data_IF_712656353579
#
_entry.id   IF_712656353579
#
_cell.length_a   1.000
_cell.length_b   1.000
_cell.length_c   1.000
_cell.angle_alpha   90.00
_cell.angle_beta   90.00
_cell.angle_gamma   90.00
#
_symmetry.space_group_name_H-M   'P 1'
#
loop_
_entity.id
_entity.type
_entity.pdbx_description
1 polymer ?
#
# COMPACT_ATOMS: atom_id res chain seq x y z
N UNK A 1 4.16 -53.72 -25.81
CA UNK A 1 3.10 -53.55 -26.80
C UNK A 1 1.98 -52.49 -26.70
N UNK A 2 1.95 -51.88 -25.34
CA UNK A 2 1.11 -50.87 -24.97
C UNK A 2 1.65 -49.48 -25.18
N UNK A 3 3.12 -49.06 -24.86
CA UNK A 3 4.21 -48.07 -24.97
C UNK A 3 4.68 -47.57 -26.67
N UNK A 4 3.87 -48.58 -27.88
CA UNK A 4 3.75 -48.31 -28.97
C UNK A 4 2.42 -47.32 -29.72
N UNK A 5 1.38 -47.66 -29.23
CA UNK A 5 -0.03 -47.34 -28.98
C UNK A 5 0.36 -45.72 -28.47
N UNK A 6 0.79 -45.40 -27.63
CA UNK A 6 0.42 -44.48 -26.67
C UNK A 6 1.57 -43.21 -26.93
N UNK A 7 2.31 -43.86 -28.42
CA UNK A 7 3.32 -42.72 -28.86
C UNK A 7 2.44 -42.05 -29.87
N UNK A 8 1.64 -42.92 -30.68
CA UNK A 8 1.01 -43.03 -32.26
C UNK A 8 -0.04 -41.80 -32.12
N UNK A 9 -0.57 -42.17 -30.53
CA UNK A 9 -1.66 -40.74 -30.44
C UNK A 9 -1.80 -39.38 -29.89
N UNK A 10 -0.50 -39.60 -30.04
CA UNK A 10 0.15 -37.79 -29.48
C UNK A 10 0.70 -37.40 -30.99
N UNK A 11 0.85 -37.53 -31.88
CA UNK A 11 1.07 -36.90 -33.04
C UNK A 11 -0.26 -36.21 -34.28
N UNK A 12 -1.52 -36.96 -33.40
CA UNK A 12 -2.63 -35.66 -33.56
C UNK A 12 -2.67 -34.67 -33.13
N UNK A 13 -1.72 -34.04 -32.73
CA UNK A 13 -1.64 -32.59 -32.50
C UNK A 13 -2.26 -32.01 -33.98
N UNK A 14 -3.64 -31.76 -33.74
CA UNK A 14 -4.44 -31.26 -35.21
C UNK A 14 -3.68 -29.42 -34.55
N UNK A 15 -2.78 -28.98 -35.30
CA UNK A 15 -1.98 -27.55 -35.21
C UNK A 15 -3.15 -27.00 -35.95
N UNK A 16 -4.03 -25.87 -35.19
CA UNK A 16 -4.50 -25.06 -36.05
C UNK A 16 -3.20 -23.99 -36.89
N UNK A 17 -3.27 -24.37 -37.91
CA UNK A 17 -2.12 -23.95 -38.84
C UNK A 17 -3.24 -22.49 -39.31
N UNK A 18 -2.57 -21.06 -38.32
CA UNK A 18 -3.80 -20.03 -38.96
C UNK A 18 -2.84 -19.78 -40.26
N UNK A 19 -3.37 -19.64 -41.41
CA UNK A 19 -2.80 -19.20 -42.32
C UNK A 19 -3.44 -17.75 -42.76
N UNK A 20 -2.47 -17.00 -42.30
CA UNK A 20 -2.42 -15.45 -42.52
C UNK A 20 -3.24 -15.02 -43.97
N UNK A 21 -2.92 -15.49 -44.62
CA UNK A 21 -3.43 -15.11 -46.35
C UNK A 21 -4.79 -15.26 -46.17
N UNK A 22 -5.82 -15.91 -45.58
CA UNK A 22 -7.07 -15.72 -46.06
C UNK A 22 -7.97 -14.29 -45.06
N UNK A 23 -6.93 -13.74 -43.87
CA UNK A 23 -7.74 -12.37 -43.26
C UNK A 23 -7.89 -11.51 -43.98
N UNK A 24 -7.33 -11.49 -45.23
CA UNK A 24 -7.34 -10.14 -46.17
C UNK A 24 -7.79 -8.73 -45.69
N UNK A 25 -9.10 -8.63 -45.29
CA UNK A 25 -9.99 -7.81 -44.97
C UNK A 25 -11.24 -7.87 -43.76
N UNK A 26 -10.89 -8.72 -42.52
CA UNK A 26 -11.98 -8.64 -41.68
C UNK A 26 -11.27 -7.79 -40.21
N UNK A 27 -11.99 -6.69 -40.40
CA UNK A 27 -11.69 -6.28 -39.13
C UNK A 27 -12.35 -7.11 -37.90
N UNK A 28 -11.31 -7.57 -37.46
CA UNK A 28 -11.40 -8.38 -35.88
C UNK A 28 -11.51 -7.46 -35.24
N UNK A 29 -12.76 -6.97 -34.68
CA UNK A 29 -13.60 -6.49 -33.86
C UNK A 29 -13.25 -6.91 -31.97
N UNK A 30 -12.34 -7.09 -31.31
CA UNK A 30 -12.01 -7.59 -30.09
C UNK A 30 -13.31 -7.15 -29.16
N UNK A 31 -14.22 -7.94 -28.34
CA UNK A 31 -14.87 -7.47 -27.44
C UNK A 31 -14.39 -7.82 -26.46
N UNK A 32 -14.80 -7.57 -25.12
CA UNK A 32 -15.27 -8.05 -23.53
C UNK A 32 -16.65 -8.15 -22.83
N UNK A 33 -17.26 -9.43 -22.50
CA UNK A 33 -18.21 -9.23 -22.51
C UNK A 33 -19.13 -8.47 -22.81
N UNK A 34 -19.19 -8.98 -24.32
CA UNK A 34 -20.08 -8.71 -25.55
C UNK A 34 -19.46 -7.11 -26.31
N UNK A 35 -19.23 -6.05 -25.12
CA UNK A 35 -19.01 -4.73 -25.08
C UNK A 35 -17.62 -4.77 -26.31
N UNK A 36 -17.61 -3.43 -27.54
CA UNK A 36 -16.71 -3.59 -28.13
C UNK A 36 -14.99 -2.98 -27.78
N UNK A 37 -14.29 -3.28 -28.35
CA UNK A 37 -12.63 -2.81 -27.49
C UNK A 37 -12.45 -2.06 -27.88
N UNK A 38 -12.64 -0.34 -28.12
CA UNK A 38 -12.39 0.76 -29.31
C UNK A 38 -11.13 1.19 -28.76
N UNK A 39 -10.01 0.74 -28.44
CA UNK A 39 -8.84 0.95 -27.30
C UNK A 39 -7.69 0.14 -28.02
N UNK A 40 -6.34 0.25 -28.28
CA UNK A 40 -5.63 -1.33 -28.31
C UNK A 40 -5.29 -2.04 -27.44
N UNK A 41 -5.76 -3.28 -27.78
CA UNK A 41 -6.57 -4.32 -27.56
C UNK A 41 -4.70 -4.72 -26.35
N UNK A 42 -3.61 -4.27 -25.96
CA UNK A 42 -2.75 -4.52 -25.03
C UNK A 42 -2.63 -3.63 -24.18
N UNK A 43 -3.25 -2.04 -24.48
CA UNK A 43 -3.32 -1.39 -23.16
C UNK A 43 -5.27 -1.40 -22.32
N UNK A 44 -5.79 -2.36 -23.52
CA UNK A 44 -6.74 -3.10 -22.72
C UNK A 44 -6.66 -4.32 -21.70
N UNK A 45 -5.54 -5.04 -21.80
CA UNK A 45 -5.64 -6.69 -21.43
C UNK A 45 -4.86 -5.61 -20.46
N UNK A 46 -3.62 -4.70 -20.16
CA UNK A 46 -3.04 -4.11 -19.05
C UNK A 46 -4.08 -3.59 -18.06
N UNK A 47 -5.00 -3.03 -18.47
CA UNK A 47 -5.65 -2.53 -18.11
C UNK A 47 -6.92 -3.42 -16.93
N UNK A 48 -7.09 -4.60 -17.78
CA UNK A 48 -8.03 -5.56 -17.11
C UNK A 48 -7.17 -6.36 -15.77
N UNK A 49 -5.71 -6.30 -16.40
CA UNK A 49 -4.54 -6.99 -14.93
C UNK A 49 -4.89 -6.09 -13.99
N UNK A 50 -4.81 -4.51 -13.93
CA UNK A 50 -4.28 -3.47 -13.01
C UNK A 50 -5.67 -3.71 -12.24
N UNK A 51 -6.71 -3.71 -13.09
CA UNK A 51 -7.94 -3.65 -12.68
C UNK A 51 -8.21 -5.04 -11.44
N UNK A 52 -8.03 -6.11 -11.84
CA UNK A 52 -7.64 -7.29 -11.16
C UNK A 52 -7.12 -7.16 -9.91
N UNK A 53 -5.83 -6.85 -9.82
CA UNK A 53 -4.35 -6.46 -9.15
C UNK A 53 -5.25 -5.91 -7.95
N UNK A 54 -6.31 -4.25 -8.49
CA UNK A 54 -6.35 -3.60 -7.79
C UNK A 54 -7.46 -4.35 -6.27
N UNK A 55 -8.63 -5.01 -6.98
CA UNK A 55 -9.46 -5.55 -6.63
C UNK A 55 -9.04 -6.45 -5.27
N UNK A 56 -8.07 -7.64 -6.05
CA UNK A 56 -7.45 -8.34 -5.44
C UNK A 56 -6.91 -7.69 -4.00
N UNK A 57 -6.32 -6.46 -4.15
CA UNK A 57 -5.28 -5.80 -3.27
C UNK A 57 -6.64 -4.77 -2.29
N UNK A 58 -7.41 -4.39 -2.79
CA UNK A 58 -8.49 -3.96 -1.83
C UNK A 58 -9.50 -4.12 -1.17
N UNK A 59 -9.60 -5.73 -1.51
CA UNK A 59 -10.16 -6.51 -0.86
C UNK A 59 -9.82 -7.35 0.69
N UNK A 60 -8.58 -7.31 0.48
CA UNK A 60 -7.15 -7.21 1.89
C UNK A 60 -8.02 -6.75 2.98
N UNK A 61 -8.37 -8.03 4.01
CA UNK A 61 -8.89 -7.52 5.34
C UNK A 61 -8.18 -6.38 5.79
N UNK A 62 -7.28 -6.40 6.09
CA UNK A 62 -6.21 -5.07 6.78
C UNK A 62 -7.03 -3.81 5.71
N UNK A 63 -6.88 -3.68 4.32
CA UNK A 63 -7.29 -2.66 3.40
C UNK A 63 -9.02 -2.36 3.64
N UNK A 64 -9.90 -3.23 5.20
CA UNK A 64 -11.10 -3.04 4.77
C UNK A 64 -11.88 -1.26 5.00
N UNK A 65 -10.69 -0.47 5.91
CA UNK A 65 -11.05 0.84 6.51
C UNK A 65 -10.93 1.49 4.82
N UNK A 66 -10.18 1.17 3.98
CA UNK A 66 -10.16 1.95 2.26
C UNK A 66 -11.35 1.50 1.50
N UNK A 67 -11.91 0.45 1.98
CA UNK A 67 -12.93 0.15 0.78
C UNK A 67 -14.22 1.03 1.40
N UNK A 68 -14.23 1.38 2.31
CA UNK A 68 -15.43 2.29 2.88
C UNK A 68 -15.08 3.88 2.51
N UNK A 69 -13.65 4.33 2.38
CA UNK A 69 -13.18 6.06 1.81
C UNK A 69 -12.17 5.42 0.61
N UNK A 70 -13.29 4.58 -0.20
CA UNK A 70 -12.41 4.54 -1.68
C UNK A 70 -12.35 5.56 -2.57
N UNK A 71 -13.46 6.44 -2.51
CA UNK A 71 -13.72 7.92 -3.09
C UNK A 71 -12.91 8.90 -2.27
N UNK A 72 -12.08 8.41 -1.38
CA UNK A 72 -11.80 9.85 -0.06
C UNK A 72 -9.82 9.80 -0.43
N UNK A 73 -9.81 8.55 -1.46
CA UNK A 73 -8.50 8.19 -1.71
C UNK A 73 -7.90 8.74 -3.26
N UNK A 74 -6.77 9.58 -3.59
CA UNK A 74 -6.35 9.39 -4.96
C UNK A 74 -5.55 8.82 -5.05
N UNK A 75 -5.76 7.00 -5.64
CA UNK A 75 -4.91 5.98 -5.69
C UNK A 75 -3.95 5.94 -6.80
N UNK A 76 -4.12 7.47 -7.75
CA UNK A 76 -3.48 7.55 -8.67
C UNK A 76 -2.07 8.49 -8.26
N UNK A 77 -2.16 9.45 -7.47
CA UNK A 77 -1.12 10.04 -6.83
C UNK A 77 -0.21 8.51 -5.82
N UNK A 78 -1.43 7.99 -5.21
CA UNK A 78 -0.80 7.12 -4.02
C UNK A 78 0.15 5.65 -4.89
N UNK A 79 0.04 5.49 -5.90
CA UNK A 79 0.12 4.34 -6.42
C UNK A 79 2.04 5.38 -7.38
N UNK A 80 1.22 6.42 -7.78
CA UNK A 80 2.96 7.03 -8.51
C UNK A 80 3.78 7.58 -6.77
N UNK A 81 3.51 8.00 -6.27
CA UNK A 81 4.37 8.11 -5.09
C UNK A 81 5.23 6.75 -4.67
N UNK A 82 4.79 5.83 -4.59
CA UNK A 82 5.71 4.39 -5.21
C UNK A 82 6.68 4.08 -5.89
N UNK A 83 6.21 4.71 -6.98
CA UNK A 83 7.15 4.83 -8.04
C UNK A 83 8.22 6.25 -7.89
N UNK A 84 7.78 7.16 -7.40
CA UNK A 84 8.63 8.54 -7.54
C UNK A 84 10.54 8.67 -7.20
N UNK A 85 10.64 7.12 -6.45
CA UNK A 85 11.86 7.14 -5.95
C UNK A 85 13.17 6.71 -7.21
N UNK A 86 12.10 6.08 -8.63
CA UNK A 86 13.09 5.74 -10.08
C UNK A 86 13.46 6.79 -10.54
N UNK A 87 14.45 7.09 -10.92
CA UNK A 87 14.83 8.24 -11.77
C UNK A 87 14.64 7.90 -13.43
N UNK A 88 14.42 6.60 -13.53
CA UNK A 88 13.65 6.00 -14.97
C UNK A 88 12.83 4.96 -14.50
N UNK A 89 12.19 4.68 -15.58
CA UNK A 89 11.43 3.13 -15.38
C UNK A 89 11.86 2.00 -15.91
N UNK A 90 13.59 2.30 -16.22
CA UNK A 90 14.65 1.82 -17.30
C UNK A 90 15.58 1.24 -16.29
N UNK A 91 15.76 2.00 -15.45
CA UNK A 91 16.99 2.17 -14.71
C UNK A 91 16.40 1.36 -12.62
N UNK A 92 16.67 0.47 -12.41
CA UNK A 92 16.71 0.27 -11.06
C UNK A 92 18.21 -0.15 -10.50
N UNK A 93 17.87 0.94 -8.93
CA UNK A 93 19.27 0.95 -8.30
C UNK A 93 18.93 0.59 -6.94
N UNK A 94 19.99 -0.23 -6.21
CA UNK A 94 19.93 -1.25 -4.99
C UNK A 94 18.98 0.17 -4.43
N UNK A 95 19.29 0.96 -3.73
CA UNK A 95 18.49 1.82 -2.79
C UNK A 95 16.95 2.39 -3.00
N UNK A 96 16.81 2.95 -4.49
CA UNK A 96 15.48 2.87 -5.20
C UNK A 96 14.60 1.79 -4.82
N UNK A 97 15.00 0.80 -4.65
CA UNK A 97 14.23 -0.72 -4.93
C UNK A 97 14.10 -1.08 -3.13
N UNK A 98 15.27 -1.09 -2.63
CA UNK A 98 15.13 -1.18 -1.16
C UNK A 98 14.01 0.01 -0.14
N UNK A 99 14.27 1.31 -0.55
CA UNK A 99 13.36 2.67 -0.08
C UNK A 99 11.79 1.91 -0.73
N UNK A 100 11.93 1.51 -2.31
CA UNK A 100 10.09 1.39 -2.63
C UNK A 100 10.17 -0.40 -1.83
N UNK A 101 10.74 -0.83 -1.46
CA UNK A 101 10.01 -2.58 -1.34
C UNK A 101 9.81 -2.18 1.07
N UNK A 102 10.46 -1.11 0.87
CA UNK A 102 10.63 -0.61 2.82
C UNK A 102 8.74 -0.18 2.85
N UNK A 103 8.54 1.02 2.11
CA UNK A 103 7.53 1.86 1.37
C UNK A 103 6.59 0.68 1.54
N UNK A 104 6.54 -0.47 1.26
CA UNK A 104 5.28 -1.25 0.09
C UNK A 104 5.36 -2.41 1.45
N UNK A 105 6.18 -2.46 2.54
CA UNK A 105 5.86 -3.01 3.64
C UNK A 105 4.76 -2.42 4.83
N UNK A 106 5.03 -0.90 4.84
CA UNK A 106 4.52 0.02 5.40
C UNK A 106 3.28 -0.20 5.35
N UNK A 107 2.91 -0.17 3.99
CA UNK A 107 1.90 0.19 3.18
C UNK A 107 0.74 -1.29 2.88
N UNK A 108 1.15 -2.48 3.66
CA UNK A 108 0.58 -3.64 3.78
C UNK A 108 1.07 -4.02 4.70
N UNK A 109 1.17 -3.07 6.09
CA UNK A 109 1.58 -3.63 7.87
C UNK A 109 2.55 -4.71 7.79
N UNK A 110 3.67 -5.03 6.66
CA UNK A 110 4.41 -6.61 7.13
C UNK A 110 5.71 -5.58 7.26
N UNK A 111 5.72 -4.54 8.15
CA UNK A 111 6.86 -4.65 8.93
C UNK A 111 7.68 -5.26 10.10
N UNK A 112 8.55 -5.87 10.17
CA UNK A 112 9.11 -6.39 11.18
C UNK A 112 8.92 -6.54 12.62
N UNK A 113 7.70 -6.32 13.52
CA UNK A 113 7.18 -6.14 14.17
C UNK A 113 7.30 -7.68 15.09
N UNK A 114 7.61 -7.27 16.45
CA UNK A 114 7.63 -8.68 17.49
C UNK A 114 6.28 -9.76 16.99
N UNK A 115 5.23 -9.34 16.85
CA UNK A 115 4.28 -10.04 16.10
C UNK A 115 4.41 -10.87 14.82
N UNK A 116 4.93 -9.51 13.92
CA UNK A 116 5.62 -10.52 13.01
C UNK A 116 6.22 -11.40 12.69
N UNK A 117 7.35 -11.09 14.02
CA UNK A 117 8.47 -12.00 13.65
C UNK A 117 8.30 -13.03 14.43
N UNK A 118 7.48 -13.15 15.35
CA UNK A 118 6.64 -14.19 16.12
C UNK A 118 6.29 -15.89 14.97
N UNK A 119 5.32 -14.91 13.93
CA UNK A 119 4.81 -15.78 12.53
C UNK A 119 6.36 -16.50 11.86
N UNK A 120 7.10 -15.84 11.75
CA UNK A 120 8.12 -16.25 11.16
C UNK A 120 9.64 -17.30 12.20
N UNK A 121 9.33 -16.82 13.52
CA UNK A 121 10.32 -17.65 14.52
C UNK A 121 9.67 -17.92 16.05
N UNK A 122 8.49 -18.37 15.70
CA UNK A 122 7.87 -18.69 17.37
C UNK A 122 9.03 -18.84 18.31
N UNK A 123 9.55 -20.14 18.12
CA UNK A 123 10.67 -20.31 19.11
C UNK A 123 11.57 -19.09 19.84
N UNK A 124 12.05 -18.57 19.04
CA UNK A 124 12.35 -17.32 19.41
C UNK A 124 11.72 -16.24 20.09
N UNK A 125 10.76 -15.39 20.08
CA UNK A 125 10.37 -14.43 20.35
C UNK A 125 8.94 -14.63 20.70
N UNK A 126 8.43 -16.19 21.05
CA UNK A 126 6.76 -16.16 21.95
C UNK A 126 6.74 -15.06 23.20
N UNK A 127 7.43 -15.23 23.70
CA UNK A 127 7.67 -14.33 25.28
C UNK A 127 7.37 -12.83 25.17
N UNK A 128 8.23 -12.22 23.74
CA UNK A 128 8.54 -11.01 23.34
C UNK A 128 7.43 -10.01 23.16
N UNK A 129 7.56 -8.71 23.96
CA UNK A 129 6.80 -7.86 23.57
C UNK A 129 7.45 -6.62 23.04
N UNK A 130 7.04 -5.52 23.15
CA UNK A 130 7.66 -4.08 22.48
C UNK A 130 8.83 -3.68 23.03
N UNK A 131 9.90 -3.90 22.52
CA UNK A 131 10.80 -3.46 23.06
C UNK A 131 11.03 -2.29 23.27
N UNK A 132 10.47 -0.78 23.32
CA UNK A 132 10.23 0.18 23.44
C UNK A 132 9.54 0.47 24.74
N UNK A 133 8.43 -0.34 24.76
CA UNK A 133 7.74 0.43 26.33
C UNK A 133 8.05 -0.82 27.49
N UNK A 134 8.05 -2.03 26.91
CA UNK A 134 8.42 -3.11 27.74
C UNK A 134 9.50 -3.02 28.84
N UNK A 135 10.58 -2.26 28.60
CA UNK A 135 11.65 -1.50 29.36
C UNK A 135 11.72 -0.41 30.22
N UNK A 136 10.66 0.11 30.34
CA UNK A 136 10.64 1.31 30.48
C UNK A 136 9.76 1.14 32.06
N UNK A 137 11.02 1.78 33.10
CA UNK A 137 10.37 1.65 34.74
C UNK A 137 9.43 2.63 34.83
N UNK A 138 9.17 3.13 34.12
CA UNK A 138 7.64 4.24 34.18
C UNK A 138 6.65 3.89 34.49
N UNK A 139 6.44 2.62 33.46
CA UNK A 139 5.24 2.16 33.17
C UNK A 139 5.21 0.63 33.64
N UNK A 140 4.58 0.58 35.78
CA UNK A 140 4.14 -0.47 35.97
C UNK A 140 3.79 -1.28 35.26
N UNK A 141 4.10 -2.69 34.50
CA UNK A 141 3.14 -3.90 34.52
C UNK A 141 2.66 -3.68 33.12
N UNK A 142 3.06 -3.16 31.79
CA UNK A 142 1.69 -3.00 30.42
C UNK A 142 3.30 -3.55 29.37
N UNK A 143 3.16 -4.65 29.53
CA UNK A 143 4.13 -5.78 28.69
C UNK A 143 3.03 -5.67 27.50
N UNK A 144 3.19 -5.26 26.50
CA UNK A 144 1.89 -4.82 25.04
C UNK A 144 2.85 -5.40 24.00
N UNK A 145 1.47 -6.23 23.22
CA UNK A 145 1.74 -6.84 22.06
C UNK A 145 2.29 -5.43 21.16
N UNK A 146 3.52 -5.89 20.22
CA UNK A 146 4.14 -4.96 19.18
C UNK A 146 3.29 -5.12 17.87
N UNK A 147 2.24 -4.95 17.73
CA UNK A 147 1.41 -5.23 16.60
C UNK A 147 1.87 -3.82 15.67
N UNK A 148 1.41 -3.76 14.20
CA UNK A 148 2.20 -2.48 13.51
C UNK A 148 1.20 -1.28 13.49
N UNK A 149 -0.10 -1.40 14.66
CA UNK A 149 -0.18 -0.20 15.00
C UNK A 149 0.45 0.11 16.19
N UNK A 150 0.34 -0.59 17.14
CA UNK A 150 1.66 -0.86 18.17
C UNK A 150 2.54 0.47 17.85
N UNK A 151 3.05 0.20 16.95
CA UNK A 151 4.21 1.54 16.60
C UNK A 151 3.92 2.58 17.05
N UNK A 152 2.69 2.88 16.36
CA UNK A 152 2.22 4.24 16.61
C UNK A 152 1.39 5.08 17.75
N UNK A 153 0.93 4.11 18.50
CA UNK A 153 0.10 4.10 19.71
C UNK A 153 1.23 4.04 21.09
N UNK A 154 1.99 3.05 20.89
CA UNK A 154 3.24 3.03 22.17
C UNK A 154 3.52 4.80 23.07
N UNK A 155 3.45 4.59 23.94
CA UNK A 155 3.53 5.28 25.20
C UNK A 155 5.08 6.64 24.81
N UNK A 156 5.85 4.92 24.53
CA UNK A 156 7.31 5.65 24.37
C UNK A 156 8.18 6.66 22.97
N UNK A 157 6.42 6.46 22.08
CA UNK A 157 6.95 7.15 20.77
C UNK A 157 5.60 8.50 20.22
N UNK A 158 4.89 8.65 21.97
CA UNK A 158 4.04 9.82 21.72
C UNK A 158 4.17 10.84 21.80
N UNK A 159 5.68 11.34 22.05
CA UNK A 159 5.96 12.73 22.23
C UNK A 159 6.97 12.89 20.60
N UNK A 160 7.04 11.69 20.27
CA UNK A 160 8.11 11.86 18.92
C UNK A 160 6.71 12.03 17.43
N UNK A 161 6.15 11.12 17.76
CA UNK A 161 4.76 11.68 17.13
C UNK A 161 4.18 13.30 16.86
N UNK A 162 3.91 13.23 18.15
CA UNK A 162 3.77 15.01 18.30
C UNK A 162 4.16 15.49 17.43
N UNK A 163 5.61 15.38 17.55
CA UNK A 163 6.77 16.59 17.11
C UNK A 163 7.06 16.08 15.64
N UNK A 164 6.96 15.05 15.07
CA UNK A 164 6.84 14.38 13.70
C UNK A 164 5.58 15.27 13.08
N UNK A 165 4.17 15.08 13.50
CA UNK A 165 3.40 15.76 12.77
C UNK A 165 3.75 17.10 13.03
N UNK A 166 4.07 17.52 13.56
CA UNK A 166 4.26 19.12 13.88
C UNK A 166 4.82 19.65 12.58
N UNK A 167 6.49 18.98 12.58
CA UNK A 167 7.41 19.23 11.70
C UNK A 167 6.79 18.86 10.38
N UNK A 168 6.11 18.39 10.12
CA UNK A 168 5.46 17.35 8.75
C UNK A 168 4.82 18.42 8.16
N UNK A 169 3.44 18.88 8.89
CA UNK A 169 3.07 20.20 9.09
C UNK A 169 3.24 21.67 8.85
N UNK A 170 4.11 22.21 8.60
CA UNK A 170 5.61 22.84 9.29
C UNK A 170 5.93 23.21 7.66
N UNK A 171 6.51 21.61 7.56
CA UNK A 171 7.11 21.49 6.81
C UNK A 171 6.39 21.73 4.79
N UNK A 172 4.91 20.92 4.95
CA UNK A 172 4.05 21.19 4.07
C UNK A 172 3.38 22.98 3.39
N UNK A 173 2.95 23.69 4.77
CA UNK A 173 3.05 24.91 4.78
C UNK A 173 4.57 26.07 4.22
N UNK A 174 5.76 25.41 4.56
CA UNK A 174 6.91 25.74 3.62
C UNK A 174 6.77 25.60 2.39
N UNK A 175 6.45 24.16 1.90
CA UNK A 175 6.40 24.16 0.19
C UNK A 175 5.12 24.75 -0.24
N UNK A 176 4.19 24.95 0.43
CA UNK A 176 3.15 26.02 -0.52
C UNK A 176 3.21 27.01 -0.45
N UNK A 177 3.68 27.73 0.33
CA UNK A 177 4.38 29.08 0.93
C UNK A 177 5.25 29.96 -0.49
N UNK A 178 5.56 29.17 -1.38
CA UNK A 178 6.13 29.32 -2.37
C UNK A 178 5.83 29.73 -3.45
N UNK A 179 3.41 29.34 -3.48
CA UNK A 179 2.99 29.17 -4.51
C UNK A 179 2.31 29.91 -4.08
N UNK A 180 1.59 30.45 -2.82
CA UNK A 180 0.70 31.38 -1.75
C UNK A 180 0.83 32.82 -2.60
N UNK A 181 0.22 33.48 -3.58
CA UNK A 181 0.47 34.79 -3.89
C UNK A 181 -0.68 35.63 -3.28
N UNK A 182 -1.62 34.82 -2.42
CA UNK A 182 -2.84 35.68 -1.27
C UNK A 182 -2.11 35.74 -0.39
N UNK A 183 -0.91 35.77 0.39
CA UNK A 183 -0.32 35.45 1.47
C UNK A 183 -1.14 34.97 2.54
N UNK A 184 -2.62 34.53 2.27
CA UNK A 184 -3.61 34.18 3.00
C UNK A 184 -2.90 33.09 3.90
N UNK A 185 -1.76 32.23 3.61
CA UNK A 185 -1.49 30.26 3.44
C UNK A 185 -1.24 30.71 5.06
N UNK A 186 -1.18 30.18 6.66
CA UNK A 186 -0.95 30.69 7.81
C UNK A 186 -1.20 29.00 8.02
N UNK A 187 -0.72 28.66 9.47
CA UNK A 187 -1.03 27.17 10.12
C UNK A 187 -2.52 27.03 10.23
N UNK A 188 -3.37 27.58 10.41
CA UNK A 188 -5.28 27.76 10.73
C UNK A 188 -5.24 27.23 9.59
N UNK A 189 -4.89 27.46 8.06
CA UNK A 189 -4.71 27.03 6.96
C UNK A 189 -4.93 25.40 6.78
N UNK A 190 -4.19 24.48 7.85
CA UNK A 190 -4.35 23.44 7.96
C UNK A 190 -5.32 23.04 8.82
N UNK A 191 -6.42 23.59 9.47
CA UNK A 191 -7.27 23.37 10.40
C UNK A 191 -8.35 22.65 9.64
N UNK A 192 -8.48 22.20 8.31
CA UNK A 192 -9.79 22.01 7.45
C UNK A 192 -9.06 20.34 7.47
N UNK A 193 -8.17 20.34 7.58
CA UNK A 193 -6.85 19.09 7.30
C UNK A 193 -6.96 18.07 8.69
N UNK A 194 -7.36 18.42 9.85
CA UNK A 194 -7.23 18.49 11.18
C UNK A 194 -7.32 16.59 11.35
N UNK A 195 -8.58 16.11 10.85
CA UNK A 195 -8.33 14.59 11.10
C UNK A 195 -7.13 13.71 10.58
N UNK A 196 -6.15 14.42 9.23
CA UNK A 196 -5.18 13.82 9.21
C UNK A 196 -3.93 13.90 9.78
N UNK A 197 -4.02 15.03 10.76
CA UNK A 197 -3.01 15.21 11.70
C UNK A 197 -3.43 14.45 13.31
N UNK A 198 -4.08 13.64 12.96
CA UNK A 198 -4.48 12.38 14.10
C UNK A 198 -4.22 11.03 14.08
N UNK A 199 -4.01 10.37 15.27
CA UNK A 199 -4.16 9.18 15.23
C UNK A 199 -4.88 8.28 15.75
N UNK A 200 -6.05 8.68 15.98
CA UNK A 200 -6.38 7.97 16.98
C UNK A 200 -7.61 7.32 16.01
N UNK A 201 -8.34 7.51 14.42
CA UNK A 201 -9.79 6.70 14.61
C UNK A 201 -9.04 5.87 13.18
N UNK A 202 -9.75 4.96 13.56
CA UNK A 202 -9.53 3.28 12.58
C UNK A 202 -10.33 3.27 11.18
N UNK A 203 -11.34 4.47 11.63
CA UNK A 203 -12.62 4.80 10.17
C UNK A 203 -12.26 5.69 9.49
N UNK A 204 -11.76 6.67 10.17
CA UNK A 204 -11.56 8.14 9.02
C UNK A 204 -9.77 7.66 8.68
N UNK A 205 -9.70 8.15 7.01
CA UNK A 205 -7.90 8.59 7.11
C UNK A 205 -7.26 9.50 8.08
N UNK A 206 -6.31 9.03 8.55
CA UNK A 206 -5.37 9.75 9.63
C UNK A 206 -3.75 9.88 9.04
N UNK A 207 -3.51 10.03 9.88
CA UNK A 207 -1.95 9.70 9.80
C UNK A 207 -0.97 9.08 9.53
N UNK A 208 -1.54 8.08 9.99
CA UNK A 208 -1.12 6.74 10.13
C UNK A 208 -1.03 6.20 8.47
N UNK A 209 -2.30 6.82 7.99
CA UNK A 209 -2.41 6.80 6.31
C UNK A 209 -1.92 7.35 5.66
N UNK A 210 -0.93 8.66 5.83
CA UNK A 210 -0.05 9.25 5.64
C UNK A 210 1.20 8.36 5.32
N UNK A 211 1.45 8.03 6.78
CA UNK A 211 3.00 7.09 6.85
C UNK A 211 3.07 6.02 5.95
N UNK A 212 1.69 5.43 5.58
CA UNK A 212 1.59 3.79 4.67
C UNK A 212 1.65 4.44 3.21
N UNK A 213 1.73 6.44 2.92
CA UNK A 213 1.87 6.58 1.97
C UNK A 213 0.03 6.95 0.60
N UNK A 214 -0.48 6.50 1.88
CA UNK A 214 -1.96 6.69 0.65
C UNK A 214 -1.98 7.87 1.04
N UNK A 215 -2.88 8.62 -0.17
CA UNK A 215 -2.65 9.99 -0.95
C UNK A 215 -4.30 10.38 -0.32
N UNK A 216 -4.94 11.12 0.53
CA UNK A 216 -6.43 12.14 0.51
C UNK A 216 -6.42 12.95 -0.30
N UNK A 217 -7.86 13.00 -1.10
CA UNK A 217 -8.39 13.14 -2.06
C UNK A 217 -8.21 14.76 -1.55
N UNK A 218 -8.48 14.83 -0.18
CA UNK A 218 -8.92 16.40 0.26
C UNK A 218 -7.37 16.97 0.29
N UNK A 219 -6.39 16.13 0.74
CA UNK A 219 -5.05 16.55 0.39
C UNK A 219 -4.88 17.21 -0.65
N UNK A 220 -4.75 16.57 -1.59
CA UNK A 220 -4.12 16.96 -3.29
C UNK A 220 -5.11 18.01 -3.21
N UNK A 221 -6.48 17.77 -3.17
CA UNK A 221 -7.57 18.76 -3.50
C UNK A 221 -7.10 20.60 -2.82
N UNK A 222 -6.31 20.08 -1.76
CA UNK A 222 -6.31 21.33 -0.92
C UNK A 222 -4.85 21.93 -1.50
N UNK A 223 -3.71 20.98 -1.65
CA UNK A 223 -2.88 21.33 -2.50
C UNK A 223 -2.99 22.23 -4.29
N UNK A 224 -3.67 21.40 -5.04
CA UNK A 224 -3.87 21.71 -5.72
C UNK A 224 -4.93 23.14 -6.00
N UNK A 225 -5.53 23.24 -5.06
CA UNK A 225 -6.48 24.85 -4.65
C UNK A 225 -5.89 25.80 -4.36
N UNK A 226 -4.39 25.81 -4.09
CA UNK A 226 -2.89 27.01 -4.49
C UNK A 226 -2.23 27.06 -5.58
N UNK A 227 -2.21 25.74 -6.07
CA UNK A 227 -0.89 25.58 -7.18
C UNK A 227 -1.57 25.42 -8.82
N UNK A 228 -2.77 25.29 -8.75
CA UNK A 228 -3.55 25.39 -10.20
C UNK A 228 -2.99 24.45 -11.16
N UNK A 229 -1.67 23.84 -10.90
CA UNK A 229 -1.02 22.52 -11.61
C UNK A 229 -1.07 21.60 -11.15
N UNK A 230 -1.49 20.10 -12.04
CA UNK A 230 -1.47 18.19 -11.21
C UNK A 230 -0.17 18.24 -11.25
N UNK A 231 1.08 18.37 -12.24
CA UNK A 231 2.87 17.92 -12.31
C UNK A 231 3.22 18.81 -11.17
N UNK A 232 2.98 19.78 -10.70
CA UNK A 232 3.51 20.69 -9.54
C UNK A 232 3.08 20.05 -7.87
N UNK A 233 1.76 20.13 -7.83
CA UNK A 233 0.64 19.58 -7.05
C UNK A 233 1.64 17.95 -6.51
N UNK A 234 2.03 16.92 -7.87
CA UNK A 234 2.33 15.98 -7.49
C UNK A 234 3.93 15.87 -6.54
N UNK A 235 4.21 16.82 -7.67
CA UNK A 235 6.10 17.32 -6.75
C UNK A 235 6.04 17.47 -5.35
N UNK A 236 4.61 18.51 -5.19
CA UNK A 236 4.55 19.19 -3.61
C UNK A 236 4.11 18.10 -2.45
N UNK A 237 3.63 16.61 -3.43
CA UNK A 237 2.61 15.95 -2.40
C UNK A 237 4.51 15.47 -1.93
N UNK A 238 4.84 14.53 -2.97
CA UNK A 238 5.91 13.64 -3.14
C UNK A 238 7.01 14.13 -2.26
N UNK A 239 7.41 15.39 -2.48
CA UNK A 239 8.14 15.74 -1.80
C UNK A 239 7.76 15.78 -0.04
N UNK A 240 7.04 16.23 0.30
CA UNK A 240 5.90 16.10 1.55
C UNK A 240 5.54 14.88 2.17
N UNK A 241 5.42 13.23 1.44
CA UNK A 241 5.58 12.12 1.92
C UNK A 241 7.05 11.56 1.57
N UNK A 242 7.85 11.78 1.24
CA UNK A 242 9.51 11.38 0.91
C UNK A 242 9.70 12.07 2.71
N UNK A 243 9.57 13.40 3.06
CA UNK A 243 9.81 14.07 4.41
C UNK A 243 9.40 13.18 5.36
N UNK A 244 7.41 12.71 5.44
CA UNK A 244 7.02 11.96 6.41
C UNK A 244 7.96 10.53 6.62
N UNK A 245 8.18 10.09 5.15
CA UNK A 245 8.82 8.77 5.44
C UNK A 245 10.16 8.96 5.96
N UNK A 246 11.09 9.91 5.77
CA UNK A 246 12.16 10.07 6.45
C UNK A 246 12.24 10.17 7.90
N UNK A 247 11.26 11.29 8.39
CA UNK A 247 11.02 11.89 9.71
C UNK A 247 10.56 10.48 10.82
N UNK A 248 9.86 9.65 9.94
CA UNK A 248 9.26 8.14 10.41
C UNK A 248 10.94 7.54 10.56
N UNK A 249 11.35 7.12 9.89
CA UNK A 249 12.21 6.06 9.59
C UNK A 249 13.86 6.36 10.45
N UNK A 250 14.02 7.78 10.79
CA UNK A 250 14.99 8.35 11.26
C UNK A 250 14.83 8.50 12.86
N UNK A 251 13.57 8.72 13.33
CA UNK A 251 13.17 9.44 14.78
C UNK A 251 12.30 7.86 15.44
N UNK A 252 11.68 6.67 14.67
CA UNK A 252 10.73 5.90 15.26
C UNK A 252 10.96 4.47 14.96
N UNK A 253 11.24 4.86 13.33
CA UNK A 253 11.88 3.16 13.03
C UNK A 253 13.31 2.43 13.37
N UNK A 254 13.88 3.33 12.96
CA UNK A 254 15.60 3.19 12.75
C UNK A 254 15.70 2.68 14.20
N UNK A 255 15.31 3.85 15.35
CA UNK A 255 15.71 3.63 16.77
C UNK A 255 15.14 2.68 17.16
N UNK A 256 13.94 2.10 17.02
CA UNK A 256 13.22 1.17 17.46
C UNK A 256 14.09 -0.33 17.04
N UNK A 257 14.92 -0.36 15.66
CA UNK A 257 15.45 -1.39 15.19
C UNK A 257 16.85 -1.73 16.40
N UNK A 258 17.37 -0.78 16.24
CA UNK A 258 18.59 -0.44 16.90
C UNK A 258 18.44 -0.84 18.73
N UNK A 259 17.03 -0.51 19.34
CA UNK A 259 17.04 -1.42 20.95
C UNK A 259 16.51 -2.75 20.75
N UNK A 260 16.00 -3.27 19.38
CA UNK A 260 15.67 -4.74 19.46
C UNK A 260 16.40 -5.18 18.71
N UNK A 261 17.89 -5.08 18.39
CA UNK A 261 19.41 -5.47 18.17
C UNK A 261 19.86 -5.48 19.28
N UNK A 262 19.70 -4.89 19.86
CA UNK A 262 20.41 -4.94 22.16
C UNK A 262 19.82 -5.94 22.64
N UNK A 263 18.71 -6.37 22.81
CA UNK A 263 17.46 -6.88 23.08
C UNK A 263 18.18 -8.43 23.02
N UNK A 264 18.07 -8.64 21.39
CA UNK A 264 18.38 -9.83 20.92
C UNK A 264 19.83 -10.31 20.84
N UNK A 265 20.72 -9.07 21.43
CA UNK A 265 21.77 -10.10 21.40
C UNK A 265 21.72 -10.12 23.01
N UNK A 266 21.52 -9.15 23.90
CA UNK A 266 21.80 -9.71 25.02
C UNK A 266 20.60 -11.16 25.36
N UNK A 267 19.62 -11.60 24.34
CA UNK A 267 19.14 -13.15 24.54
C UNK A 267 20.14 -14.05 23.89
N UNK A 268 21.47 -13.57 23.22
CA UNK A 268 21.99 -14.76 22.29
C UNK A 268 21.51 -14.92 21.06
N UNK A 269 20.57 -14.22 21.00
CA UNK A 269 19.60 -14.30 19.26
C UNK A 269 20.64 -13.64 18.15
N UNK A 270 21.37 -14.07 17.34
CA UNK A 270 22.26 -14.11 15.98
C UNK A 270 21.23 -14.28 14.61
N UNK A 271 21.81 -13.27 13.86
CA UNK A 271 21.12 -13.37 12.82
C UNK A 271 21.20 -14.81 11.99
N UNK A 272 22.25 -15.78 12.37
CA UNK A 272 21.98 -17.34 11.56
C UNK A 272 21.32 -18.04 12.18
N UNK A 273 21.36 -17.86 13.63
CA UNK A 273 19.81 -18.78 14.11
C UNK A 273 18.38 -18.15 13.23
N UNK A 274 18.10 -17.34 13.31
CA UNK A 274 16.36 -16.58 12.59
C UNK A 274 16.74 -17.18 11.05
N UNK A 275 17.55 -17.56 10.92
CA UNK A 275 17.72 -17.87 9.29
C UNK A 275 17.44 -19.18 9.28
N UNK A 276 18.29 -19.92 9.67
CA UNK A 276 18.24 -21.44 10.10
C UNK A 276 16.71 -21.89 10.15
N UNK A 277 16.01 -21.61 11.30
CA UNK A 277 14.66 -21.94 11.83
C UNK A 277 13.73 -21.06 11.07
N UNK A 278 13.99 -20.05 10.20
CA UNK A 278 12.71 -19.74 9.00
C UNK A 278 12.34 -20.73 7.85
N UNK A 279 13.45 -21.59 7.52
CA UNK A 279 13.85 -22.44 6.70
C UNK A 279 13.27 -24.06 7.16
N UNK A 280 13.59 -24.35 8.75
CA UNK A 280 13.06 -25.66 9.24
C UNK A 280 11.43 -25.65 9.34
N UNK A 281 11.12 -26.34 8.45
CA UNK A 281 9.95 -26.43 8.11
C UNK A 281 8.55 -26.68 9.70
N UNK A 282 8.45 -25.11 10.23
CA UNK A 282 7.78 -25.03 11.45
C UNK A 282 5.80 -24.98 10.62
N UNK A 283 5.38 -26.84 10.82
CA UNK A 283 3.84 -26.49 10.08
C UNK A 283 3.37 -25.26 10.65
N UNK A 284 2.77 -24.63 9.52
CA UNK A 284 1.70 -22.71 9.69
C UNK A 284 0.72 -22.95 11.08
N UNK A 285 0.93 -23.08 12.06
CA UNK A 285 -0.52 -23.28 12.62
C UNK A 285 -1.31 -21.67 12.21
N UNK A 286 -2.12 -22.76 11.20
CA UNK A 286 -3.02 -22.12 10.77
C UNK A 286 -3.97 -21.75 11.70
N UNK A 287 -3.80 -20.79 12.61
CA UNK A 287 -5.03 -20.46 13.16
C UNK A 287 -6.00 -19.25 12.72
N UNK A 288 -7.08 -20.05 12.47
CA UNK A 288 -8.34 -19.80 11.65
C UNK A 288 -8.75 -18.66 13.02
N UNK A 289 -8.26 -17.43 12.37
CA UNK A 289 -9.28 -16.54 13.14
C UNK A 289 -10.71 -16.83 13.01
N UNK A 290 -11.34 -16.84 14.20
CA UNK A 290 -12.81 -17.12 13.84
C UNK A 290 -13.53 -15.89 13.36
N UNK A 291 -14.04 -16.62 11.61
CA UNK A 291 -14.50 -16.23 10.83
C UNK A 291 -15.52 -14.90 10.80
N UNK A 292 -15.96 -13.82 11.21
CA UNK A 292 -16.89 -13.09 10.98
C UNK A 292 -17.21 -13.24 9.62
N UNK A 293 -18.39 -13.79 9.27
CA UNK A 293 -18.86 -14.31 8.24
C UNK A 293 -19.55 -12.68 7.28
N UNK A 294 -19.31 -11.69 7.83
CA UNK A 294 -20.13 -10.23 7.20
C UNK A 294 -18.93 -9.62 6.29
N UNK A 295 -18.39 -10.11 6.00
CA UNK A 295 -17.22 -9.54 4.91
C UNK A 295 -17.77 -9.78 3.57
N UNK A 296 -18.43 -9.26 2.80
CA UNK A 296 -18.97 -9.80 1.15
C UNK A 296 -17.63 -8.04 0.60
N UNK A 297 -16.92 -8.89 -0.50
CA UNK A 297 -16.54 -8.15 -1.44
C UNK A 297 -17.30 -7.03 -1.73
N UNK A 298 -17.11 -5.79 -1.53
CA UNK A 298 -17.74 -4.43 -1.77
C UNK A 298 -17.55 -4.09 -3.21
N UNK A 299 -16.32 -4.67 -3.44
CA UNK A 299 -15.64 -5.14 -5.39
C UNK A 299 -15.56 -5.97 -5.95
N UNK A 300 -16.22 -6.57 -6.74
CA UNK A 300 -16.65 -7.61 -7.75
C UNK A 300 -17.01 -7.20 -9.03
N UNK A 301 -16.25 -8.01 -10.19
CA UNK A 301 -16.55 -8.46 -11.04
C UNK A 301 -15.94 -7.13 -12.50
N UNK A 302 -14.87 -6.21 -11.91
CA UNK A 302 -14.48 -5.62 -13.05
C UNK A 302 -15.19 -4.25 -13.21
N UNK A 303 -16.24 -4.07 -12.54
CA UNK A 303 -17.40 -2.90 -12.86
C UNK A 303 -16.84 -1.61 -12.98
N UNK A 304 -15.99 -1.09 -12.07
CA UNK A 304 -14.58 -0.12 -12.69
C UNK A 304 -14.11 0.32 -14.26
N UNK A 305 -14.17 -0.99 -14.59
CA UNK A 305 -13.74 -1.28 -15.77
C UNK A 305 -14.66 -1.02 -16.89
N UNK A 306 -15.90 -1.61 -16.58
CA UNK A 306 -17.53 -1.18 -16.89
C UNK A 306 -17.58 0.32 -17.30
N UNK A 307 -17.84 0.72 -16.22
CA UNK A 307 -17.47 2.64 -15.96
C UNK A 307 -16.46 3.23 -17.00
N UNK A 308 -15.24 2.88 -17.05
CA UNK A 308 -13.84 3.22 -17.96
C UNK A 308 -14.16 3.00 -19.28
N UNK A 309 -15.14 1.88 -19.78
CA UNK A 309 -15.43 1.70 -21.26
C UNK A 309 -16.39 2.94 -21.10
N UNK A 310 -17.66 2.80 -20.77
CA UNK A 310 -19.09 3.41 -20.86
C UNK A 310 -18.92 4.85 -20.70
N UNK A 311 -18.10 5.71 -20.09
CA UNK A 311 -18.12 7.14 -19.48
C UNK A 311 -16.58 7.22 -19.65
N UNK A 312 -15.71 6.71 -20.31
CA UNK A 312 -14.49 7.26 -20.17
C UNK A 312 -13.60 7.82 -19.09
N UNK A 313 -14.20 7.14 -17.91
CA UNK A 313 -13.42 7.72 -16.93
C UNK A 313 -12.09 6.43 -16.36
N UNK A 314 -11.34 7.37 -15.48
CA UNK A 314 -9.78 6.63 -14.53
C UNK A 314 -10.50 5.39 -13.98
N UNK A 315 -9.46 4.32 -14.33
CA UNK A 315 -10.61 2.93 -13.89
C UNK A 315 -10.37 2.60 -12.11
N UNK A 316 -9.98 3.63 -11.45
CA UNK A 316 -10.20 4.15 -10.40
C UNK A 316 -11.10 4.88 -9.30
N UNK A 317 -12.00 5.07 -10.51
CA UNK A 317 -13.26 5.81 -9.93
C UNK A 317 -14.59 5.11 -10.03
N UNK A 318 -14.63 4.54 -8.56
CA UNK A 318 -16.26 4.09 -8.66
C UNK A 318 -17.38 5.24 -8.72
N UNK A 319 -18.05 4.97 -9.83
CA UNK A 319 -19.18 6.08 -9.67
C UNK A 319 -20.18 6.04 -8.58
N UNK A 320 -19.96 7.29 -7.75
CA UNK A 320 -20.70 7.38 -6.92
C UNK A 320 -22.37 6.91 -7.63
N UNK A 321 -22.99 5.71 -6.64
CA UNK A 321 -23.86 5.28 -7.13
C UNK A 321 -25.52 6.55 -7.98
N UNK A 322 -25.55 6.21 -9.05
CA UNK A 322 -26.83 6.65 -9.28
C UNK A 322 -27.81 5.13 -9.47
N UNK A 323 -28.37 5.36 -8.36
CA UNK A 323 -29.49 4.26 -7.91
C UNK A 323 -30.62 4.93 -9.22
N UNK A 324 -30.77 4.03 -10.25
CA UNK A 324 -31.73 4.50 -10.81
C UNK A 324 -32.92 4.06 -10.47
N UNK A 325 -34.38 5.23 -9.66
CA UNK A 325 -35.38 4.82 -9.39
C UNK A 325 -35.70 4.82 -10.75
#
# INVERSE_FOLDING_TARGET
MIDAIIKDQHTSTSFITFLPHNLQHQSILPKWNDILIDTHLQKFLTQISNCKNFESFINLHRNSKYRTHISDINWEATFQYFDSDSESKLITNFSSSYRKSHKIKILIEELPTIEHMKKACPDLFNNWFCPLCSNNILNNNNSQKETFSHIFHCPYNSRKFFILINNNKKFLLQLLLQYDKSFSLSFSSLNSLSFLWSLSSNYTLNFIDLVKGIVPKVLFDFIFSFVKNNSITLDILFQFYNNIYKEFMEFVWIPRCEIQLVLERSHNIHRKQKFIRRNSSNPRSNSSSSYNSSNVPLLLDQNSLRNSIYFGGIFWIFGTGLTIS
#
